data_IF_402843451309
#
_entry.id   IF_402843451309
#
_cell.length_a   1.000
_cell.length_b   1.000
_cell.length_c   1.000
_cell.angle_alpha   90.00
_cell.angle_beta   90.00
_cell.angle_gamma   90.00
#
_symmetry.space_group_name_H-M   'P 1'
#
loop_
_entity.id
_entity.type
_entity.pdbx_description
1 polymer ?
#
# COMPACT_ATOMS: atom_id res chain seq x y z
N UNK A 1 -14.09 12.39 -27.80
CA UNK A 1 -15.19 12.42 -26.86
C UNK A 1 -14.71 13.94 -26.58
N UNK A 2 -14.95 15.21 -26.06
CA UNK A 2 -14.76 16.35 -25.75
C UNK A 2 -15.08 16.50 -24.34
N UNK A 3 -14.53 16.23 -23.27
CA UNK A 3 -14.83 16.61 -21.83
C UNK A 3 -14.84 18.27 -21.65
N UNK A 4 -14.05 18.48 -22.33
CA UNK A 4 -14.16 20.19 -22.11
C UNK A 4 -15.26 20.42 -21.39
N UNK A 5 -16.95 19.80 -22.02
CA UNK A 5 -18.29 20.25 -22.00
C UNK A 5 -18.29 20.46 -20.49
N UNK A 6 -17.52 20.04 -19.58
CA UNK A 6 -18.04 19.82 -17.69
C UNK A 6 -17.39 21.99 -17.45
N UNK A 7 -16.82 22.26 -18.51
CA UNK A 7 -16.59 23.92 -17.70
C UNK A 7 -17.40 24.72 -18.23
N UNK A 8 -18.23 24.05 -18.61
CA UNK A 8 -18.89 25.23 -19.14
C UNK A 8 -20.24 25.71 -18.13
N UNK A 9 -19.98 24.48 -16.95
CA UNK A 9 -21.14 24.59 -16.17
C UNK A 9 -20.67 24.58 -15.05
N UNK A 10 -19.06 24.05 -14.79
CA UNK A 10 -18.35 24.38 -13.78
C UNK A 10 -17.27 25.31 -13.60
N UNK A 11 -16.94 26.25 -13.03
CA UNK A 11 -15.63 27.03 -13.08
C UNK A 11 -14.51 26.38 -12.97
N UNK A 12 -13.53 26.41 -13.82
CA UNK A 12 -12.00 26.04 -13.58
C UNK A 12 -11.97 26.41 -12.51
N UNK A 13 -11.41 27.44 -12.49
CA UNK A 13 -11.10 28.48 -10.89
C UNK A 13 -11.34 27.55 -9.94
N UNK A 14 -12.30 26.82 -9.30
CA UNK A 14 -12.82 25.93 -8.48
C UNK A 14 -12.87 24.98 -8.58
N UNK A 15 -13.59 24.05 -9.75
CA UNK A 15 -13.68 22.96 -10.27
C UNK A 15 -12.59 22.37 -10.17
N UNK A 16 -11.63 22.58 -10.38
CA UNK A 16 -10.10 22.37 -10.56
C UNK A 16 -9.08 21.88 -9.70
N UNK A 17 -9.11 23.15 -8.99
CA UNK A 17 -8.43 22.84 -7.67
C UNK A 17 -8.90 21.90 -6.53
N UNK A 18 -10.49 21.60 -6.45
CA UNK A 18 -11.51 21.12 -5.45
C UNK A 18 -11.10 19.33 -6.35
N UNK A 19 -10.55 19.37 -7.86
CA UNK A 19 -10.54 17.88 -8.21
C UNK A 19 -9.48 17.49 -8.05
N UNK A 20 -8.28 18.32 -8.12
CA UNK A 20 -7.20 17.83 -7.57
C UNK A 20 -6.62 17.88 -6.31
N UNK A 21 -7.54 18.70 -5.13
CA UNK A 21 -7.57 18.53 -4.22
C UNK A 21 -7.99 17.24 -3.63
N UNK A 22 -9.13 16.86 -3.58
CA UNK A 22 -9.62 15.88 -3.63
C UNK A 22 -8.83 14.60 -4.05
N UNK A 23 -8.06 14.41 -5.28
CA UNK A 23 -7.27 13.27 -5.56
C UNK A 23 -6.04 13.65 -4.79
N UNK A 24 -5.46 14.07 -4.48
CA UNK A 24 -4.17 14.27 -3.31
C UNK A 24 -4.67 13.98 -2.03
N UNK A 25 -5.79 14.39 -1.27
CA UNK A 25 -6.21 14.12 -0.10
C UNK A 25 -6.39 12.65 -0.28
N UNK A 26 -6.73 11.89 -1.56
CA UNK A 26 -7.45 10.04 -1.41
C UNK A 26 -5.94 9.72 -1.38
N UNK A 27 -5.01 10.20 -2.21
CA UNK A 27 -3.63 9.54 -2.33
C UNK A 27 -2.95 9.67 -1.20
N UNK A 28 -2.54 10.46 -0.20
CA UNK A 28 -2.45 10.52 1.14
C UNK A 28 -2.83 10.26 1.86
N UNK A 29 -4.33 9.75 1.77
CA UNK A 29 -4.56 8.66 2.72
C UNK A 29 -4.29 7.78 2.39
N UNK A 30 -4.30 7.21 1.28
CA UNK A 30 -3.81 5.35 0.69
C UNK A 30 -2.76 5.57 0.93
N UNK A 31 -1.55 6.33 0.71
CA UNK A 31 -0.30 5.92 0.79
C UNK A 31 -0.51 5.56 2.98
N UNK A 32 -0.65 6.83 3.49
CA UNK A 32 -0.68 6.42 4.72
C UNK A 32 -1.03 5.65 5.53
N UNK A 33 -2.36 5.01 4.98
CA UNK A 33 -3.04 3.83 5.07
C UNK A 33 -2.19 2.30 4.68
N UNK A 34 -1.26 2.26 3.58
CA UNK A 34 -0.08 1.64 3.82
C UNK A 34 0.37 1.53 4.57
N UNK A 35 1.07 2.21 4.73
CA UNK A 35 2.31 2.56 5.90
C UNK A 35 2.00 2.22 7.08
N UNK A 36 0.40 2.32 7.94
CA UNK A 36 0.31 2.31 9.11
C UNK A 36 -0.35 0.59 9.21
N UNK A 37 -1.15 0.34 7.85
CA UNK A 37 -1.85 -1.13 8.67
C UNK A 37 -0.96 -2.13 7.79
N UNK A 38 0.33 -2.33 7.18
CA UNK A 38 0.99 -3.33 6.30
C UNK A 38 2.56 -3.14 6.74
N UNK A 39 2.81 -4.22 6.83
CA UNK A 39 4.29 -4.76 7.35
C UNK A 39 4.93 -4.68 6.29
N UNK A 40 4.52 -5.02 4.82
CA UNK A 40 5.42 -5.46 3.97
C UNK A 40 5.75 -4.05 2.95
N UNK A 41 4.99 -3.11 3.21
CA UNK A 41 5.93 -1.68 2.60
C UNK A 41 6.92 -1.31 2.59
N UNK A 42 7.03 -1.29 4.48
CA UNK A 42 8.85 -1.19 4.90
C UNK A 42 10.16 -2.17 4.33
N UNK A 43 9.22 -3.39 4.56
CA UNK A 43 10.16 -4.49 3.86
C UNK A 43 10.49 -4.36 2.47
N UNK A 44 9.82 -3.98 1.70
CA UNK A 44 9.85 -4.04 0.10
C UNK A 44 10.58 -2.77 -0.16
N UNK A 45 10.65 -1.73 0.70
CA UNK A 45 11.33 -0.18 0.64
C UNK A 45 12.48 -0.55 1.01
N UNK A 46 13.32 -1.29 2.27
CA UNK A 46 14.58 -1.21 2.94
C UNK A 46 15.36 -2.21 2.11
N UNK A 47 14.51 -2.68 1.04
CA UNK A 47 15.13 -4.25 0.46
C UNK A 47 15.60 -5.28 1.48
N UNK A 48 14.57 -5.79 2.38
CA UNK A 48 14.84 -6.64 2.63
C UNK A 48 14.22 -8.01 1.78
N UNK A 49 15.40 -9.17 1.90
CA UNK A 49 14.65 -10.25 1.65
C UNK A 49 14.06 -11.30 1.83
N UNK A 50 13.22 -11.75 1.61
CA UNK A 50 11.82 -12.36 1.96
C UNK A 50 12.81 -13.51 2.58
N UNK A 51 12.26 -14.09 3.58
CA UNK A 51 12.56 -14.98 4.56
C UNK A 51 12.48 -16.13 3.59
N UNK A 52 13.62 -17.09 3.41
CA UNK A 52 13.01 -18.47 2.69
C UNK A 52 12.13 -19.31 3.49
N UNK A 53 10.86 -19.73 2.94
CA UNK A 53 10.11 -21.16 3.72
C UNK A 53 10.92 -21.46 4.87
N UNK A 54 10.87 -21.87 6.43
CA UNK A 54 11.08 -22.58 6.87
C UNK A 54 11.17 -24.12 6.51
N UNK A 55 12.27 -24.87 6.58
CA UNK A 55 12.51 -25.89 6.56
C UNK A 55 11.64 -26.85 7.38
N UNK A 56 10.76 -28.21 7.15
CA UNK A 56 10.16 -28.68 7.79
C UNK A 56 10.77 -29.15 8.84
N UNK A 57 10.01 -29.55 10.33
CA UNK A 57 10.48 -29.88 11.51
C UNK A 57 11.35 -31.19 11.05
N UNK A 58 12.24 -31.88 11.84
CA UNK A 58 13.04 -33.49 11.73
C UNK A 58 12.04 -33.89 12.72
N UNK A 59 11.94 -35.09 12.52
CA UNK A 59 11.49 -36.11 13.31
C UNK A 59 11.97 -36.28 14.75
N UNK A 60 11.47 -36.02 15.79
CA UNK A 60 11.86 -36.11 17.12
C UNK A 60 12.41 -37.24 17.42
N UNK A 61 13.63 -37.55 17.77
CA UNK A 61 14.59 -38.85 18.34
C UNK A 61 14.44 -39.65 19.70
N UNK A 62 14.56 -40.92 20.04
CA UNK A 62 14.21 -41.19 20.94
C UNK A 62 14.77 -41.31 22.05
N UNK A 63 14.01 -40.79 23.51
CA UNK A 63 14.92 -40.86 24.86
C UNK A 63 15.95 -41.92 25.32
N UNK A 64 16.69 -41.81 25.54
CA UNK A 64 17.84 -42.92 26.38
C UNK A 64 17.66 -43.35 27.90
N UNK A 65 17.37 -44.36 28.11
CA UNK A 65 17.40 -44.72 29.75
C UNK A 65 18.69 -44.66 30.18
N UNK A 66 19.27 -44.44 31.90
CA UNK A 66 19.68 -44.30 32.51
C UNK A 66 20.62 -45.54 33.01
#
# INVERSE_FOLDING_TARGET
MNQGRIWTVVNPGVGLPLLLGSVTVIAILVHYAVLSNTTWFPKYWNGATVAAPAAAPAPAAPAAKK
#
